data_IF_812522207869
#
_entry.id   IF_812522207869
#
_cell.length_a   1.000
_cell.length_b   1.000
_cell.length_c   1.000
_cell.angle_alpha   90.00
_cell.angle_beta   90.00
_cell.angle_gamma   90.00
#
_symmetry.space_group_name_H-M   'P 1'
#
loop_
_entity.id
_entity.type
_entity.pdbx_description
1 polymer ?
#
# COMPACT_ATOMS: atom_id res chain seq x y z
N UNK A 1 3.30 -17.10 1.85
CA UNK A 1 3.26 -16.42 2.36
C UNK A 1 3.88 -15.12 1.21
N UNK A 2 3.50 -14.06 1.44
CA UNK A 2 4.49 -13.02 0.52
C UNK A 2 6.33 -12.37 0.82
N UNK A 3 6.58 -12.48 -0.81
CA UNK A 3 8.26 -12.62 -0.54
C UNK A 3 8.59 -10.94 -0.13
N UNK A 4 9.54 -11.30 0.94
CA UNK A 4 9.61 -9.84 1.70
C UNK A 4 11.44 -9.97 0.93
N UNK A 5 11.71 -8.64 1.25
CA UNK A 5 12.90 -7.97 0.23
C UNK A 5 14.24 -8.48 -0.09
N UNK A 6 14.45 -9.36 1.17
CA UNK A 6 15.86 -10.19 0.98
C UNK A 6 15.57 -11.56 0.46
N UNK A 7 14.07 -12.21 0.15
CA UNK A 7 13.47 -13.59 -0.87
C UNK A 7 13.55 -12.78 -2.04
N UNK A 8 13.43 -11.43 -2.62
CA UNK A 8 13.67 -10.88 -4.09
C UNK A 8 15.19 -11.14 -3.93
N UNK A 9 15.97 -10.63 -3.19
CA UNK A 9 17.61 -10.32 -3.66
C UNK A 9 18.44 -11.79 -3.79
N UNK A 10 17.40 -12.80 -2.62
CA UNK A 10 18.25 -14.07 -3.11
C UNK A 10 17.51 -14.64 -4.35
N UNK A 11 16.62 -14.65 -4.43
CA UNK A 11 15.88 -15.27 -5.71
C UNK A 11 16.25 -14.61 -6.99
N UNK A 12 17.04 -13.31 -7.56
CA UNK A 12 17.75 -12.64 -8.33
C UNK A 12 19.09 -13.16 -8.05
N UNK A 13 19.63 -13.61 -6.73
CA UNK A 13 21.22 -13.83 -7.11
C UNK A 13 21.08 -15.82 -7.36
N UNK A 14 19.97 -16.41 -6.97
CA UNK A 14 19.87 -17.47 -7.66
C UNK A 14 20.08 -17.95 -8.96
N UNK A 15 19.00 -16.73 -10.18
CA UNK A 15 19.24 -17.09 -11.36
C UNK A 15 19.88 -15.88 -11.87
N UNK A 16 20.98 -15.01 -11.26
CA UNK A 16 22.15 -14.80 -11.75
C UNK A 16 23.34 -15.78 -11.71
N UNK A 17 23.46 -16.76 -11.06
CA UNK A 17 24.19 -17.37 -10.62
C UNK A 17 25.31 -17.23 -9.38
N UNK A 18 24.77 -15.70 -8.88
CA UNK A 18 25.30 -15.47 -8.35
C UNK A 18 25.25 -15.93 -6.32
N UNK A 19 25.55 -17.45 -6.14
CA UNK A 19 25.22 -17.73 -4.97
C UNK A 19 26.54 -17.99 -4.01
N UNK A 20 26.02 -17.52 -2.78
CA UNK A 20 27.39 -17.15 -2.03
C UNK A 20 28.19 -19.06 -1.55
N UNK A 21 29.03 -18.23 -2.02
CA UNK A 21 30.49 -18.91 -1.75
C UNK A 21 31.44 -18.69 -0.94
N UNK A 22 32.05 -19.47 0.71
CA UNK A 22 32.63 -19.22 1.62
C UNK A 22 33.28 -18.86 1.00
N UNK A 23 34.45 -17.60 1.58
CA UNK A 23 35.65 -16.76 1.02
C UNK A 23 35.41 -16.05 -0.53
N UNK A 24 34.52 -15.88 -1.11
CA UNK A 24 34.42 -15.34 -2.61
C UNK A 24 33.41 -14.47 -2.35
N UNK A 25 33.80 -13.04 -2.75
CA UNK A 25 32.62 -12.00 -2.37
C UNK A 25 31.99 -12.24 -3.56
N UNK A 26 30.06 -11.64 -3.20
CA UNK A 26 29.11 -11.80 -3.85
C UNK A 26 29.88 -10.56 -5.05
N UNK A 27 29.00 -11.62 -6.55
CA UNK A 27 29.45 -10.10 -7.49
C UNK A 27 28.41 -9.26 -7.59
N UNK A 28 27.10 -9.33 -6.80
CA UNK A 28 26.55 -8.05 -7.22
C UNK A 28 26.09 -7.90 -5.47
N UNK A 29 26.45 -6.77 -4.77
CA UNK A 29 26.00 -6.43 -3.54
C UNK A 29 25.04 -5.85 -2.91
N UNK A 30 24.38 -6.24 -2.09
CA UNK A 30 23.43 -5.65 -2.01
C UNK A 30 22.48 -4.48 -1.69
N UNK A 31 23.27 -3.46 -1.74
CA UNK A 31 22.79 -2.15 -2.12
C UNK A 31 22.62 -1.82 -3.31
N UNK A 32 23.32 -2.56 -4.38
CA UNK A 32 23.04 -2.67 -5.76
C UNK A 32 22.06 -3.14 -6.57
N UNK A 33 21.61 -4.14 -5.75
CA UNK A 33 20.34 -5.06 -6.03
C UNK A 33 19.28 -4.23 -5.25
N UNK A 34 19.15 -3.55 -4.28
CA UNK A 34 18.62 -2.70 -3.54
C UNK A 34 17.58 -1.62 -4.33
N UNK A 35 19.01 -1.05 -4.96
CA UNK A 35 18.41 0.36 -6.23
C UNK A 35 17.78 -0.17 -7.26
N UNK A 36 17.87 -1.67 -7.37
CA UNK A 36 17.20 -1.98 -9.01
C UNK A 36 16.05 -2.82 -8.80
N UNK A 37 15.88 -2.75 -7.57
CA UNK A 37 14.73 -3.57 -6.77
C UNK A 37 13.84 -2.02 -6.98
N UNK A 38 14.02 -1.04 -5.71
CA UNK A 38 13.53 0.33 -5.64
C UNK A 38 13.16 0.60 -7.07
N UNK A 39 13.85 0.81 -7.94
CA UNK A 39 13.44 1.25 -9.42
C UNK A 39 13.03 0.56 -10.07
N UNK A 40 12.83 -0.97 -9.97
CA UNK A 40 11.54 -1.34 -10.95
C UNK A 40 10.17 -1.60 -10.67
N UNK A 41 10.21 -1.37 -8.79
CA UNK A 41 9.25 -1.86 -8.89
C UNK A 41 8.47 -0.68 -8.46
N UNK A 42 9.36 0.88 -8.58
CA UNK A 42 8.45 2.02 -9.19
C UNK A 42 7.90 2.16 -10.42
N UNK A 43 8.19 1.00 -11.34
CA UNK A 43 7.72 0.86 -12.74
C UNK A 43 6.55 -0.05 -13.10
N UNK A 44 6.76 -1.51 -11.91
CA UNK A 44 5.62 -2.02 -11.30
C UNK A 44 4.47 -1.72 -11.10
N UNK A 45 4.56 -0.47 -9.84
CA UNK A 45 3.46 0.30 -9.66
C UNK A 45 2.51 1.40 -10.26
N UNK A 46 2.99 1.74 -11.47
CA UNK A 46 2.29 2.36 -12.60
C UNK A 46 1.64 1.48 -13.02
N UNK A 47 1.74 0.14 -13.06
CA UNK A 47 1.05 -0.66 -14.35
C UNK A 47 0.17 -1.91 -13.20
N UNK A 48 0.57 -2.10 -11.90
CA UNK A 48 -0.02 -3.19 -11.29
C UNK A 48 0.23 -2.62 -9.42
N UNK A 49 -0.53 -1.26 -9.41
CA UNK A 49 -0.64 -0.86 -8.16
C UNK A 49 -1.33 -2.05 -6.92
N UNK A 50 -1.10 -1.83 -6.12
CA UNK A 50 -1.71 -2.49 -4.96
C UNK A 50 -3.44 -2.09 -4.53
N UNK A 51 -4.19 -2.63 -4.95
CA UNK A 51 -5.62 -3.04 -4.49
C UNK A 51 -5.89 -3.66 -3.21
N UNK A 52 -6.29 -1.84 -2.16
CA UNK A 52 -6.53 -1.68 -1.13
C UNK A 52 -7.86 -1.07 -0.77
N UNK A 53 -8.59 -1.55 -0.03
CA UNK A 53 -9.73 -1.32 0.57
C UNK A 53 -9.54 -0.23 1.51
N UNK A 54 -9.93 0.81 1.76
CA UNK A 54 -9.71 1.75 3.18
C UNK A 54 -10.54 2.19 3.80
N UNK A 55 -10.53 1.80 4.96
CA UNK A 55 -11.49 2.56 6.16
C UNK A 55 -11.28 3.62 7.04
N UNK A 56 -9.89 3.82 7.03
CA UNK A 56 -9.68 5.27 8.09
C UNK A 56 -8.29 5.82 7.18
N UNK A 57 -8.69 7.09 7.35
CA UNK A 57 -6.71 7.92 7.34
C UNK A 57 -5.65 7.08 8.04
N UNK A 58 -4.17 7.70 7.61
CA UNK A 58 -3.15 6.89 8.69
C UNK A 58 -3.72 7.34 10.19
N UNK A 59 -2.94 6.56 10.92
CA UNK A 59 -2.73 6.84 12.32
C UNK A 59 -2.04 8.79 12.38
N UNK A 60 -2.54 9.14 13.28
CA UNK A 60 -2.14 10.94 13.17
C UNK A 60 -1.93 10.50 14.59
N UNK A 61 -1.99 9.40 15.50
CA UNK A 61 -1.25 9.21 16.70
C UNK A 61 -1.22 7.76 17.22
N UNK A 62 -1.01 7.96 18.86
CA UNK A 62 -1.05 6.20 19.05
C UNK A 62 -1.60 6.19 20.47
N UNK A 63 -1.99 5.04 20.77
CA UNK A 63 -2.70 4.67 22.24
C UNK A 63 -1.68 5.30 23.32
N UNK A 64 -1.49 5.62 24.34
CA UNK A 64 -0.79 6.04 25.42
C UNK A 64 -0.92 5.29 26.21
N UNK A 65 -2.55 5.09 26.97
CA UNK A 65 -2.83 3.86 27.89
C UNK A 65 -3.46 3.17 27.33
N UNK A 66 -2.96 2.03 27.86
CA UNK A 66 -4.20 0.68 27.72
C UNK A 66 -5.52 1.51 27.80
N UNK A 67 -6.35 0.52 26.38
CA UNK A 67 -7.45 1.23 26.39
C UNK A 67 -8.53 0.16 26.64
N UNK A 68 -9.08 -0.53 27.66
CA UNK A 68 -10.47 -1.65 28.65
C UNK A 68 -11.65 -1.45 26.98
N UNK A 69 -12.21 -2.87 26.97
CA UNK A 69 -13.45 -2.57 26.06
C UNK A 69 -14.81 -2.02 26.63
N UNK A 70 -14.84 -1.58 27.88
CA UNK A 70 -15.63 -0.58 28.32
C UNK A 70 -15.22 0.60 28.62
N UNK A 71 -13.81 1.06 28.67
CA UNK A 71 -13.36 3.11 29.05
C UNK A 71 -14.33 4.03 27.85
N UNK A 72 -14.65 4.79 28.92
CA UNK A 72 -15.00 5.78 28.03
C UNK A 72 -14.02 7.13 27.91
N UNK A 73 -12.96 6.93 27.64
CA UNK A 73 -11.94 7.87 27.99
C UNK A 73 -10.82 6.96 27.41
N UNK A 74 -10.24 7.65 26.03
CA UNK A 74 -9.37 7.50 25.21
C UNK A 74 -7.95 8.50 25.54
N UNK A 75 -6.65 7.95 26.36
CA UNK A 75 -5.42 8.64 26.06
C UNK A 75 -4.60 8.60 24.70
N UNK A 76 -4.51 9.65 23.97
CA UNK A 76 -3.65 9.27 22.56
C UNK A 76 -2.15 10.15 23.10
N UNK A 77 -1.14 10.09 22.13
CA UNK A 77 0.22 10.29 22.28
C UNK A 77 0.37 11.82 22.39
N UNK A 78 -0.40 12.46 21.33
CA UNK A 78 -1.10 13.85 21.07
C UNK A 78 -2.43 14.23 20.41
N UNK A 79 -3.22 14.99 20.93
CA UNK A 79 -4.43 15.43 20.04
C UNK A 79 -3.87 16.26 19.12
N UNK A 80 -2.53 16.79 18.74
CA UNK A 80 -2.64 18.15 17.72
C UNK A 80 -3.51 18.15 16.04
N UNK A 81 -3.14 16.75 15.80
CA UNK A 81 -3.63 16.68 14.39
C UNK A 81 -4.81 15.82 14.21
N UNK A 82 -5.94 16.51 15.41
CA UNK A 82 -7.01 15.61 15.52
C UNK A 82 -7.99 16.91 15.38
N UNK A 83 -9.31 16.94 14.65
CA UNK A 83 -10.52 17.52 14.60
C UNK A 83 -10.79 18.57 15.90
N UNK A 84 -10.54 19.75 15.85
CA UNK A 84 -11.33 20.45 17.17
C UNK A 84 -12.93 20.55 17.41
N UNK A 85 -13.07 19.77 16.57
CA UNK A 85 -14.85 20.60 16.26
C UNK A 85 -15.62 18.86 16.79
N UNK A 86 -16.10 18.57 17.22
CA UNK A 86 -17.09 17.21 17.86
C UNK A 86 -18.30 17.20 17.54
N UNK A 87 -18.96 15.61 17.13
CA UNK A 87 -17.96 14.89 17.29
C UNK A 87 -17.23 14.46 16.36
N UNK A 88 -16.67 13.18 15.94
CA UNK A 88 -15.26 13.09 15.03
C UNK A 88 -15.29 11.21 15.21
N UNK A 89 -14.94 10.63 14.21
CA UNK A 89 -14.76 8.94 14.27
C UNK A 89 -13.10 8.65 14.14
N UNK A 90 -12.84 7.88 15.18
CA UNK A 90 -11.86 7.27 15.06
C UNK A 90 -11.22 5.51 15.05
N UNK A 91 -10.28 5.17 14.19
CA UNK A 91 -10.09 3.56 14.09
C UNK A 91 -9.32 3.45 14.83
N UNK A 92 -9.02 2.22 15.26
CA UNK A 92 -7.92 1.80 16.67
C UNK A 92 -8.26 0.26 16.19
N UNK A 93 -7.15 -0.29 15.22
CA UNK A 93 -7.05 -2.01 15.12
C UNK A 93 -8.41 -2.24 14.01
N UNK A 94 -9.53 -2.70 14.22
CA UNK A 94 -10.76 -3.12 13.58
C UNK A 94 -12.18 -2.06 14.92
N UNK A 95 -11.87 -1.60 15.99
CA UNK A 95 -12.62 -0.97 16.30
C UNK A 95 -12.87 0.79 15.61
N UNK A 96 -13.96 0.93 15.68
CA UNK A 96 -14.23 2.71 15.63
C UNK A 96 -15.16 2.72 16.58
N UNK A 97 -14.26 3.82 16.81
CA UNK A 97 -14.67 4.97 18.37
C UNK A 97 -15.36 5.90 17.65
N UNK A 98 -16.75 6.90 18.37
CA UNK A 98 -16.96 8.60 18.41
C UNK A 98 -16.53 8.84 19.42
N UNK A 99 -15.51 10.36 18.72
CA UNK A 99 -15.00 10.74 20.24
C UNK A 99 -15.97 12.19 20.18
N UNK A 100 -16.35 12.47 21.48
CA UNK A 100 -17.55 13.09 21.48
C UNK A 100 -17.12 14.30 21.99
N UNK A 101 -15.83 13.86 22.60
CA UNK A 101 -15.41 15.31 23.31
C UNK A 101 -13.72 15.68 23.59
N UNK A 102 -12.97 17.19 24.46
CA UNK A 102 -12.02 16.06 24.35
C UNK A 102 -11.98 16.70 25.92
N UNK A 103 -11.87 16.00 27.17
CA UNK A 103 -12.17 15.61 28.90
C UNK A 103 -10.45 16.79 29.19
N UNK A 104 -9.74 16.35 28.61
CA UNK A 104 -8.48 17.50 28.55
C UNK A 104 -7.88 17.24 28.40
N UNK A 105 -6.64 17.94 27.59
CA UNK A 105 -5.35 17.95 26.66
C UNK A 105 -4.95 16.11 26.94
N UNK A 106 -4.43 15.73 25.39
CA UNK A 106 -4.78 14.11 25.09
C UNK A 106 -5.36 13.06 25.47
N UNK A 107 -6.72 13.69 25.88
CA UNK A 107 -7.69 12.51 26.53
C UNK A 107 -9.07 13.00 26.28
N UNK A 108 -9.16 12.18 25.15
CA UNK A 108 -10.36 11.69 24.57
C UNK A 108 -11.45 11.32 25.09
N UNK A 109 -12.99 11.86 25.42
CA UNK A 109 -13.97 11.45 25.73
C UNK A 109 -14.87 10.68 23.90
N UNK A 110 -14.83 9.29 24.37
CA UNK A 110 -15.28 8.64 23.42
C UNK A 110 -16.48 7.47 23.66
N UNK A 111 -17.22 7.19 23.20
CA UNK A 111 -17.84 6.28 22.60
C UNK A 111 -17.70 5.06 22.04
N UNK A 112 -17.53 4.09 22.01
CA UNK A 112 -16.89 2.41 21.74
C UNK A 112 -18.09 1.75 20.86
N UNK A 113 -17.38 0.63 20.09
CA UNK A 113 -18.22 0.07 19.53
C UNK A 113 -18.98 0.53 18.02
N UNK A 114 -18.72 0.95 17.89
CA UNK A 114 -19.62 2.37 16.84
C UNK A 114 -19.44 1.55 15.04
N UNK A 115 -20.32 2.41 14.21
CA UNK A 115 -20.54 1.66 12.84
C UNK A 115 -20.58 0.14 12.70
N UNK A 116 -21.15 -0.66 13.67
CA UNK A 116 -20.86 -2.18 13.82
C UNK A 116 -19.43 -2.80 13.53
N UNK A 117 -18.82 -1.80 14.52
CA UNK A 117 -17.47 -2.58 15.22
C UNK A 117 -18.04 -3.55 16.30
N UNK A 118 -16.88 -3.71 17.01
CA UNK A 118 -17.36 -4.60 18.51
C UNK A 118 -16.35 -4.10 19.02
N UNK A 119 -16.12 -3.35 20.60
CA UNK A 119 -15.29 -3.36 21.54
C UNK A 119 -14.61 -3.98 21.62
N UNK A 120 -13.27 -3.75 21.75
CA UNK A 120 -11.77 -4.72 22.09
C UNK A 120 -10.71 -3.85 23.17
N UNK A 121 -9.88 -4.96 23.69
CA UNK A 121 -8.59 -3.75 24.56
C UNK A 121 -7.76 -3.67 23.19
N UNK A 122 -7.10 -2.43 23.44
CA UNK A 122 -6.06 -1.69 22.61
C UNK A 122 -5.02 -1.63 23.45
N UNK A 123 -4.09 -2.39 23.06
CA UNK A 123 -2.32 -2.14 23.45
C UNK A 123 -1.41 -0.59 23.59
N UNK A 124 -0.87 0.30 24.79
CA UNK A 124 -0.24 0.96 24.08
C UNK A 124 0.44 0.93 22.85
N UNK A 125 0.64 2.02 22.27
CA UNK A 125 1.42 2.34 20.50
C UNK A 125 0.48 1.62 19.38
N UNK A 126 -0.88 1.28 19.74
CA UNK A 126 -1.59 1.19 18.60
C UNK A 126 -1.84 3.09 17.94
N UNK A 127 -1.74 2.27 16.53
CA UNK A 127 -2.14 3.74 16.02
C UNK A 127 -3.66 4.18 16.04
N UNK A 128 -4.08 5.44 15.84
CA UNK A 128 -5.52 5.79 16.17
C UNK A 128 -5.36 7.27 14.68
N UNK A 129 -6.47 6.41 13.64
CA UNK A 129 -6.56 7.04 12.28
C UNK A 129 -7.61 7.98 12.33
N UNK A 130 -8.47 9.06 12.13
CA UNK A 130 -9.64 9.53 11.44
C UNK A 130 -10.14 8.50 10.79
N UNK A 131 -11.49 8.00 10.68
CA UNK A 131 -12.29 6.83 10.35
C UNK A 131 -12.79 7.52 8.90
N UNK A 132 -13.00 7.35 7.64
CA UNK A 132 -13.74 7.79 6.43
C UNK A 132 -15.24 7.51 6.81
N UNK A 133 -16.01 8.65 7.21
CA UNK A 133 -17.25 9.10 7.46
C UNK A 133 -17.68 9.69 6.21
N UNK A 134 -19.05 9.90 6.10
CA UNK A 134 -19.82 11.05 5.21
C UNK A 134 -20.29 12.21 6.20
N UNK A 135 -19.98 13.09 5.77
CA UNK A 135 -20.28 14.78 6.30
C UNK A 135 -21.64 14.89 5.88
N UNK A 136 -22.63 15.52 6.90
CA UNK A 136 -24.05 15.94 6.85
C UNK A 136 -24.10 16.84 5.69
N UNK A 137 -24.87 16.45 4.77
CA UNK A 137 -25.72 17.79 4.10
C UNK A 137 -24.36 17.73 3.08
N UNK A 138 -23.43 16.94 2.65
CA UNK A 138 -22.30 17.41 1.36
C UNK A 138 -22.08 15.74 1.14
N UNK A 139 -21.52 16.01 0.17
CA UNK A 139 -21.40 14.98 -1.02
C UNK A 139 -19.67 14.67 -0.51
N UNK A 140 -19.19 15.49 -0.10
CA UNK A 140 -18.11 15.27 0.06
C UNK A 140 -17.14 14.54 0.83
N UNK A 141 -15.95 13.98 0.33
CA UNK A 141 -15.15 13.16 0.98
C UNK A 141 -13.93 14.18 1.25
N UNK A 142 -13.00 14.43 1.92
CA UNK A 142 -11.88 15.69 2.20
C UNK A 142 -10.87 14.68 2.64
N UNK A 143 -9.32 15.37 2.20
CA UNK A 143 -8.00 15.11 2.99
C UNK A 143 -8.22 13.93 2.76
N UNK A 144 -8.08 13.17 1.04
CA UNK A 144 -7.42 12.31 0.60
C UNK A 144 -5.88 11.43 1.00
N UNK A 145 -5.36 12.75 1.59
CA UNK A 145 -3.96 13.07 1.31
C UNK A 145 -3.48 12.24 2.76
N UNK A 146 -4.31 12.21 3.60
CA UNK A 146 -3.99 11.47 4.48
C UNK A 146 -3.99 9.87 4.58
N UNK A 147 -4.06 9.21 3.15
CA UNK A 147 -3.96 7.81 3.05
C UNK A 147 -2.61 7.73 2.59
N UNK A 148 -1.69 7.20 2.86
CA UNK A 148 -0.22 6.98 2.52
C UNK A 148 -0.27 5.97 1.22
N UNK A 149 1.04 6.19 0.63
CA UNK A 149 1.10 5.98 -0.58
C UNK A 149 -0.36 5.48 -1.34
N UNK A 150 -0.72 6.68 -1.73
CA UNK A 150 -1.90 6.46 -2.33
C UNK A 150 -1.78 7.11 -3.94
N UNK A 151 -1.56 6.21 -4.91
CA UNK A 151 -1.74 6.27 -6.09
C UNK A 151 -3.11 7.05 -6.94
N UNK A 152 -4.01 6.35 -6.62
CA UNK A 152 -5.58 7.07 -6.91
C UNK A 152 -6.28 5.91 -6.29
N UNK A 153 -7.86 6.57 -5.67
CA UNK A 153 -9.14 6.20 -6.47
C UNK A 153 -9.49 5.57 -7.19
N UNK A 154 -10.23 4.07 -7.56
CA UNK A 154 -10.10 2.82 -8.13
C UNK A 154 -11.54 3.70 -9.50
N UNK A 155 -10.93 3.58 -10.71
CA UNK A 155 -12.09 4.21 -11.14
C UNK A 155 -13.51 3.47 -11.30
N UNK A 156 -13.46 2.62 -11.75
CA UNK A 156 -14.82 1.74 -11.72
C UNK A 156 -15.32 1.46 -9.89
N UNK A 157 -16.31 0.98 -9.60
CA UNK A 157 -16.93 1.07 -8.52
C UNK A 157 -15.53 1.56 -7.03
N UNK A 158 -15.54 2.82 -7.12
CA UNK A 158 -14.37 3.83 -6.14
C UNK A 158 -14.69 3.31 -4.89
N UNK A 159 -16.44 3.40 -4.60
CA UNK A 159 -16.70 4.23 -3.00
C UNK A 159 -18.24 2.97 -2.88
N UNK A 160 -17.89 2.35 -1.69
CA UNK A 160 -18.78 1.14 -1.23
C UNK A 160 -19.44 2.17 -0.26
N UNK A 161 -21.25 2.52 -0.80
CA UNK A 161 -21.84 3.48 0.40
C UNK A 161 -23.49 3.02 0.16
N UNK A 162 -24.17 2.94 0.73
CA UNK A 162 -23.95 2.37 2.24
C UNK A 162 -23.42 1.17 2.20
N UNK A 163 -22.57 1.26 3.82
CA UNK A 163 -21.84 -0.25 4.09
C UNK A 163 -22.65 -0.79 4.50
N UNK A 164 -22.36 -1.79 4.61
CA UNK A 164 -22.90 -3.44 5.47
C UNK A 164 -24.11 -3.75 4.94
N UNK A 165 -24.62 -3.71 3.77
CA UNK A 165 -25.13 -4.66 3.00
C UNK A 165 -24.93 -6.05 2.69
N UNK A 166 -25.67 -6.96 2.30
CA UNK A 166 -26.25 -8.03 2.28
C UNK A 166 -25.15 -8.36 0.61
N UNK A 167 -25.90 -7.56 -0.21
CA UNK A 167 -25.42 -7.04 -1.59
C UNK A 167 -24.70 -5.85 -1.72
N UNK A 168 -23.09 -5.39 -2.05
CA UNK A 168 -22.62 -4.24 -2.24
C UNK A 168 -22.86 -3.27 -2.75
N UNK A 169 -23.40 -1.95 -2.32
CA UNK A 169 -23.40 -0.72 -3.53
C UNK A 169 -22.34 0.13 -3.71
N UNK A 170 -22.11 -0.22 -4.37
CA UNK A 170 -20.83 0.82 -5.18
C UNK A 170 -21.63 2.18 -6.09
N UNK A 171 -20.94 3.14 -5.50
CA UNK A 171 -20.83 4.46 -5.86
C UNK A 171 -19.94 5.00 -6.70
N UNK A 172 -20.16 5.63 -7.82
CA UNK A 172 -19.34 6.61 -8.71
C UNK A 172 -19.27 7.97 -7.95
N UNK A 173 -17.97 8.17 -7.91
CA UNK A 173 -17.13 9.43 -7.18
C UNK A 173 -16.05 10.01 -8.33
N UNK A 174 -16.17 11.33 -8.22
CA UNK A 174 -14.87 12.67 -8.93
C UNK A 174 -14.22 13.00 -7.79
N UNK A 175 -13.31 12.41 -8.12
CA UNK A 175 -11.83 12.94 -7.52
C UNK A 175 -11.56 14.39 -8.21
N UNK A 176 -11.49 15.69 -7.14
CA UNK A 176 -10.70 16.70 -7.63
C UNK A 176 -10.01 17.20 -6.30
N UNK A 177 -8.34 17.52 -6.62
CA UNK A 177 -7.45 17.34 -5.68
C UNK A 177 -7.30 16.22 -4.38
N UNK A 178 -7.74 16.31 -3.32
CA UNK A 178 -7.56 15.68 -2.19
C UNK A 178 -8.91 15.38 -1.68
N UNK A 179 -10.17 15.95 -2.07
CA UNK A 179 -11.39 16.17 -2.33
C UNK A 179 -12.11 14.60 -2.85
N UNK A 180 -12.78 13.75 -2.74
CA UNK A 180 -13.56 12.71 -3.39
C UNK A 180 -15.33 13.48 -3.08
N UNK A 181 -15.91 14.06 -4.40
CA UNK A 181 -16.98 13.89 -4.49
C UNK A 181 -17.95 12.41 -4.79
N UNK A 182 -19.06 12.08 -4.04
CA UNK A 182 -20.01 10.79 -4.32
C UNK A 182 -21.21 11.17 -5.40
N UNK A 183 -21.22 10.59 -6.29
CA UNK A 183 -22.10 10.78 -6.98
C UNK A 183 -23.33 9.79 -6.51
N UNK A 184 -24.14 10.71 -5.50
CA UNK A 184 -25.51 10.33 -4.95
C UNK A 184 -26.90 11.31 -5.06
N UNK A 185 -27.66 10.66 -5.56
CA UNK A 185 -29.25 11.59 -5.45
C UNK A 185 -29.66 11.73 -4.29
N UNK A 186 -28.91 11.79 -3.07
CA UNK A 186 -29.29 12.12 -1.43
C UNK A 186 -28.50 12.75 -1.05
N UNK A 187 -28.32 13.40 -0.26
CA UNK A 187 -27.59 14.19 0.64
C UNK A 187 -26.94 12.80 1.99
N UNK A 188 -25.99 12.56 1.97
CA UNK A 188 -25.65 11.86 3.79
C UNK A 188 -26.10 12.44 4.58
N UNK A 189 -26.31 11.74 5.77
CA UNK A 189 -26.37 12.21 7.07
C UNK A 189 -25.18 12.47 7.77
N UNK A 190 -24.66 12.71 9.00
CA UNK A 190 -23.37 12.60 9.10
C UNK A 190 -23.15 11.60 9.75
N UNK A 191 -21.79 11.25 9.52
CA UNK A 191 -20.90 9.71 10.53
C UNK A 191 -21.61 8.65 9.79
N UNK A 192 -21.73 8.46 8.10
CA UNK A 192 -22.42 6.59 7.74
C UNK A 192 -21.13 6.81 7.62
N UNK A 193 -20.55 5.20 7.70
CA UNK A 193 -19.16 4.68 6.83
C UNK A 193 -18.97 4.34 5.42
N UNK A 194 -18.11 4.98 5.08
CA UNK A 194 -17.46 5.04 3.93
C UNK A 194 -15.99 3.81 3.77
N UNK A 195 -16.36 3.03 2.55
CA UNK A 195 -15.40 2.18 2.51
C UNK A 195 -14.85 2.68 0.48
N UNK A 196 -13.84 3.55 0.48
CA UNK A 196 -13.32 3.07 -0.31
C UNK A 196 -11.85 2.10 -1.13
N UNK A 197 -11.87 2.15 -2.16
CA UNK A 197 -10.80 1.36 -3.11
C UNK A 197 -10.25 2.18 -3.73
N UNK A 198 -9.01 1.84 -3.26
CA UNK A 198 -7.56 2.65 -4.21
C UNK A 198 -7.12 1.93 -4.45
N UNK A 199 -5.75 2.57 -5.21
CA UNK A 199 -4.64 1.79 -5.51
C UNK A 199 -3.06 2.60 -4.99
N UNK A 200 -2.28 1.65 -4.01
CA UNK A 200 -1.90 2.30 -3.78
C UNK A 200 -0.58 1.77 -4.06
N UNK A 201 0.80 2.52 -3.52
CA UNK A 201 1.88 1.58 -3.83
C UNK A 201 2.14 0.23 -3.32
N UNK A 202 3.27 -0.26 -3.34
CA UNK A 202 3.68 -1.23 -2.94
C UNK A 202 4.86 -1.22 -1.24
N UNK A 203 4.18 -1.86 -0.17
CA UNK A 203 5.19 -1.86 0.46
C UNK A 203 6.01 -3.33 0.54
N UNK A 204 7.11 -3.16 0.47
CA UNK A 204 8.60 -3.90 0.31
C UNK A 204 9.55 -3.95 1.07
N UNK A 205 9.47 -4.22 2.37
CA UNK A 205 10.62 -4.27 3.65
C UNK A 205 11.38 -5.50 3.48
N UNK A 206 12.13 -5.31 4.62
CA UNK A 206 12.83 -6.53 5.25
C UNK A 206 11.53 -7.43 5.59
N UNK A 207 10.78 -6.79 6.62
CA UNK A 207 9.62 -7.81 7.23
C UNK A 207 8.85 -8.09 6.73
N UNK A 208 8.13 -7.02 5.67
CA UNK A 208 6.92 -7.31 4.88
C UNK A 208 6.66 -6.97 3.43
N UNK A 209 6.18 -7.51 2.46
CA UNK A 209 5.35 -7.20 1.47
C UNK A 209 3.69 -7.61 1.26
N UNK A 210 3.60 -6.58 0.58
CA UNK A 210 2.14 -6.23 -0.39
C UNK A 210 2.22 -6.71 -1.45
N UNK A 211 3.77 -7.31 -2.34
CA UNK A 211 3.25 -7.97 -3.41
C UNK A 211 2.53 -9.40 -3.66
N UNK A 212 2.01 -9.29 -4.71
CA UNK A 212 1.38 -10.89 -5.16
C UNK A 212 2.44 -11.71 -5.82
N UNK A 213 2.49 -12.78 -6.11
CA UNK A 213 3.40 -13.67 -6.71
C UNK A 213 3.54 -13.52 -7.87
N UNK A 214 2.58 -13.31 -9.12
CA UNK A 214 2.52 -12.62 -10.03
C UNK A 214 3.36 -11.13 -10.51
N UNK A 215 2.95 -10.18 -8.96
CA UNK A 215 4.53 -9.24 -9.17
C UNK A 215 5.61 -9.41 -8.72
N UNK A 216 5.62 -10.28 -7.66
CA UNK A 216 7.35 -10.98 -7.22
C UNK A 216 7.45 -11.39 -8.66
N UNK A 217 7.20 -12.26 -9.19
CA UNK A 217 7.62 -12.80 -10.29
C UNK A 217 8.19 -11.62 -11.58
N UNK A 218 7.58 -10.45 -11.76
CA UNK A 218 8.04 -9.82 -12.43
C UNK A 218 8.83 -8.76 -12.00
N UNK A 219 8.89 -8.15 -10.90
CA UNK A 219 9.90 -7.57 -10.25
C UNK A 219 11.56 -8.36 -10.18
N UNK A 220 11.06 -9.70 -9.72
CA UNK A 220 12.39 -10.32 -10.19
C UNK A 220 13.03 -10.49 -11.57
N UNK A 221 12.11 -10.66 -12.37
CA UNK A 221 12.42 -10.49 -14.15
C UNK A 221 12.87 -9.65 -13.97
N UNK A 222 12.45 -8.01 -13.86
CA UNK A 222 13.22 -6.80 -14.07
C UNK A 222 13.96 -6.35 -13.59
N UNK A 223 14.76 -7.04 -12.32
CA UNK A 223 15.63 -7.20 -11.48
C UNK A 223 16.87 -7.53 -12.01
N UNK A 224 16.69 -9.07 -12.34
CA UNK A 224 17.85 -9.81 -13.21
C UNK A 224 18.39 -9.52 -14.48
N UNK A 225 17.23 -8.80 -15.36
CA UNK A 225 17.54 -8.15 -16.54
C UNK A 225 18.85 -7.13 -15.88
N UNK A 226 18.71 -6.08 -15.64
CA UNK A 226 19.02 -4.73 -15.19
C UNK A 226 20.56 -4.98 -14.69
N UNK A 227 20.76 -6.12 -13.65
CA UNK A 227 21.86 -6.44 -12.85
C UNK A 227 22.89 -7.17 -14.10
N UNK A 228 22.20 -8.18 -14.94
CA UNK A 228 23.20 -8.84 -16.04
C UNK A 228 23.91 -7.60 -16.98
N UNK A 229 22.77 -6.73 -17.59
CA UNK A 229 23.30 -5.85 -18.40
C UNK A 229 23.78 -4.69 -17.89
N UNK A 230 24.17 -4.49 -16.17
CA UNK A 230 25.17 -3.60 -15.81
C UNK A 230 26.64 -4.11 -15.89
N UNK A 231 26.37 -5.29 -15.31
CA UNK A 231 27.74 -6.29 -15.26
C UNK A 231 28.17 -6.46 -16.49
N UNK A 232 27.34 -6.47 -17.39
CA UNK A 232 27.80 -7.25 -19.05
C UNK A 232 28.54 -6.21 -18.91
N UNK A 233 27.93 -4.34 -18.95
CA UNK A 233 28.67 -3.44 -19.48
C UNK A 233 30.09 -3.35 -19.41
N UNK A 234 30.07 -3.27 -17.58
CA UNK A 234 31.02 -3.47 -16.99
C UNK A 234 32.42 -4.45 -17.66
N UNK A 235 31.80 -5.38 -17.84
CA UNK A 235 33.13 -6.89 -18.14
C UNK A 235 33.36 -6.61 -19.33
N UNK A 236 32.55 -5.75 -20.25
CA UNK A 236 32.98 -5.39 -21.90
C UNK A 236 34.38 -4.20 -21.62
N UNK A 237 34.11 -3.50 -20.27
CA UNK A 237 34.72 -2.38 -20.34
C UNK A 237 36.63 -2.73 -19.97
N UNK A 238 36.30 -3.63 -19.18
CA UNK A 238 37.58 -4.46 -18.17
C UNK A 238 38.65 -5.55 -18.92
N UNK A 239 39.14 -5.13 -18.50
CA UNK A 239 40.46 -6.38 -18.51
C UNK A 239 40.00 -7.60 -17.99
N UNK A 240 39.59 -8.86 -18.35
CA UNK A 240 38.48 -9.76 -18.02
C UNK A 240 39.98 -11.46 -18.56
N UNK A 241 40.04 -11.92 -16.89
CA UNK A 241 40.51 -13.61 -17.35
C UNK A 241 39.21 -14.22 -17.66
N UNK A 242 38.10 -14.17 -17.62
CA UNK A 242 36.64 -15.05 -19.00
C UNK A 242 36.69 -15.46 -19.79
N UNK A 243 37.75 -14.17 -20.87
CA UNK A 243 37.33 -14.68 -22.06
C UNK A 243 36.60 -13.10 -22.35
N UNK A 244 36.73 -13.20 -23.73
CA UNK A 244 36.47 -12.07 -24.49
C UNK A 244 34.87 -12.01 -24.90
N UNK A 245 34.30 -12.95 -24.30
CA UNK A 245 32.76 -13.03 -24.62
C UNK A 245 31.98 -13.10 -24.00
N UNK A 246 32.42 -13.24 -22.33
CA UNK A 246 31.78 -13.60 -21.44
C UNK A 246 30.58 -11.94 -21.08
N UNK A 247 31.09 -10.82 -21.26
CA UNK A 247 30.73 -9.23 -20.77
C UNK A 247 29.24 -9.16 -22.10
N UNK A 248 29.76 -9.65 -23.02
CA UNK A 248 28.83 -9.43 -24.31
C UNK A 248 27.54 -10.82 -24.28
N UNK A 249 27.95 -11.84 -24.00
CA UNK A 249 26.84 -12.64 -23.81
C UNK A 249 25.85 -12.57 -22.36
N UNK A 250 26.47 -12.06 -21.30
CA UNK A 250 25.25 -11.68 -20.25
C UNK A 250 24.46 -10.70 -20.49
N UNK A 251 25.51 -9.14 -21.33
CA UNK A 251 24.59 -8.43 -21.35
C UNK A 251 23.69 -8.99 -22.76
N UNK A 252 23.89 -9.71 -23.65
CA UNK A 252 22.36 -9.84 -24.62
C UNK A 252 21.61 -10.47 -23.56
N UNK A 253 21.78 -11.54 -22.79
CA UNK A 253 21.05 -12.49 -21.67
C UNK A 253 19.98 -11.40 -21.29
N UNK A 254 20.99 -10.28 -20.51
CA UNK A 254 19.87 -9.61 -19.45
C UNK A 254 18.98 -8.56 -20.91
N UNK A 255 19.63 -8.51 -22.08
CA UNK A 255 18.60 -7.31 -22.50
C UNK A 255 17.12 -8.37 -23.12
N UNK A 256 17.43 -9.89 -23.41
CA UNK A 256 16.33 -10.70 -23.44
C UNK A 256 15.23 -10.83 -22.46
N UNK A 257 16.15 -11.01 -21.23
CA UNK A 257 14.88 -10.59 -19.78
C UNK A 257 14.45 -9.25 -19.79
N UNK A 258 14.82 -8.66 -19.71
CA UNK A 258 14.06 -6.62 -20.08
C UNK A 258 13.40 -7.27 -20.87
N UNK A 259 13.17 -7.83 -22.12
CA UNK A 259 11.71 -7.72 -23.03
C UNK A 259 10.87 -8.57 -22.73
N UNK A 260 11.35 -9.72 -22.18
CA UNK A 260 10.64 -10.31 -21.11
C UNK A 260 9.48 -9.66 -20.30
N UNK A 261 10.63 -9.19 -19.22
CA UNK A 261 10.38 -8.32 -18.29
C UNK A 261 8.99 -6.97 -18.65
N UNK A 262 9.21 -6.51 -19.84
CA UNK A 262 8.28 -5.62 -20.13
C UNK A 262 6.99 -6.46 -21.10
N UNK A 263 7.37 -7.25 -22.03
CA UNK A 263 5.99 -8.04 -22.22
C UNK A 263 5.23 -8.62 -21.08
N UNK A 264 6.12 -8.84 -19.81
CA UNK A 264 5.20 -9.13 -18.76
C UNK A 264 4.47 -8.14 -18.12
N UNK A 265 4.73 -6.69 -17.90
CA UNK A 265 4.25 -5.59 -17.58
C UNK A 265 3.19 -5.12 -18.63
N UNK A 266 3.35 -5.68 -19.80
CA UNK A 266 2.01 -5.05 -20.65
C UNK A 266 1.00 -5.79 -20.66
N UNK A 267 1.55 -7.35 -20.26
CA UNK A 267 0.46 -8.23 -20.12
C UNK A 267 -0.22 -7.72 -18.53
N UNK A 268 0.41 -7.80 -17.90
CA UNK A 268 -0.47 -7.00 -16.40
C UNK A 268 -1.03 -6.15 -16.41
N UNK A 269 -0.68 -5.05 -17.03
CA UNK A 269 -1.59 -3.78 -16.94
C UNK A 269 -3.16 -3.94 -15.83
N UNK A 270 -3.08 -3.34 -15.01
CA UNK A 270 -4.71 -2.87 -14.36
C UNK A 270 -5.72 -2.84 -15.94
N UNK A 271 -6.35 -3.18 -16.63
CA UNK A 271 -7.08 -3.26 -17.14
C UNK A 271 -8.30 -2.32 -16.50
N UNK A 272 -8.10 -1.46 -16.49
CA UNK A 272 -9.79 -0.47 -15.61
C UNK A 272 -10.75 -0.79 -16.35
N UNK A 273 -11.18 -1.71 -16.81
CA UNK A 273 -12.23 -2.33 -17.63
C UNK A 273 -13.08 -3.55 -16.78
N UNK A 274 -14.04 -2.06 -17.45
CA UNK A 274 -15.54 -3.29 -16.37
C UNK A 274 -15.39 -4.79 -16.21
N UNK A 275 -14.75 -5.46 -17.14
CA UNK A 275 -14.79 -7.09 -16.81
C UNK A 275 -13.67 -7.99 -16.71
N UNK A 276 -12.94 -7.23 -15.54
CA UNK A 276 -11.75 -8.10 -14.74
C UNK A 276 -11.89 -8.32 -13.10
N UNK A 277 -13.39 -7.76 -12.61
CA UNK A 277 -13.81 -8.50 -11.57
C UNK A 277 -14.72 -9.79 -12.00
N UNK A 278 -14.56 -11.07 -11.05
CA UNK A 278 -15.70 -11.50 -10.69
C UNK A 278 -16.76 -11.06 -10.91
N UNK A 279 -17.45 -11.68 -12.11
CA UNK A 279 -18.94 -11.04 -11.89
C UNK A 279 -19.65 -11.97 -10.98
N UNK A 280 -20.57 -11.94 -10.04
CA UNK A 280 -20.94 -12.42 -9.03
C UNK A 280 -21.76 -13.17 -10.05
#
# INVERSE_FOLDING_TARGET
MARKKSDIRAAVRDNLRDEFVEGVDEEWEDDELDRLIANTLREIEQKMPYEAKVTAYDALSTVATELSASATNLVVASDDDFPTTFPFYITIDSEVLQVTALASSENFTVSRALLKTTAAVHTVGKGVGLTIVTTNDSKEIPDLNNIADLIRVRRNRPVEYPVGWTTKRYRNADRFADILTLDINRLPSTGEAVHLYCLKQHTLTEESSTLRPEHEYVLIQGVQARAAINRGRELINALTVGGVNVGPRMNSWGVEQLQLYKELLKHHTLVDNYESLPKD
#
